data_IF_091619233263
#
_entry.id   IF_091619233263
#
_cell.length_a   1.000
_cell.length_b   1.000
_cell.length_c   1.000
_cell.angle_alpha   90.00
_cell.angle_beta   90.00
_cell.angle_gamma   90.00
#
_symmetry.space_group_name_H-M   'P 1'
#
loop_
_entity.id
_entity.type
_entity.pdbx_description
1 polymer ?
#
# COMPACT_ATOMS: atom_id res chain seq x y z
N UNK A 1 24.32 4.59 -10.85
CA UNK A 1 23.73 5.67 -12.02
C UNK A 1 22.90 5.70 -12.77
N UNK A 2 21.84 4.11 -13.64
CA UNK A 2 21.16 3.94 -14.44
C UNK A 2 20.05 4.33 -13.89
N UNK A 3 20.02 3.41 -12.28
CA UNK A 3 18.67 3.29 -11.67
C UNK A 3 18.05 4.76 -11.17
N UNK A 4 19.23 5.41 -10.64
CA UNK A 4 18.86 6.69 -9.85
C UNK A 4 18.53 7.81 -11.27
N UNK A 5 19.18 7.55 -12.40
CA UNK A 5 18.25 8.65 -13.41
C UNK A 5 16.94 8.22 -13.76
N UNK A 6 16.47 7.22 -13.93
CA UNK A 6 15.39 6.69 -13.99
C UNK A 6 14.26 7.10 -13.13
N UNK A 7 14.97 6.33 -11.89
CA UNK A 7 13.63 7.05 -10.51
C UNK A 7 13.31 8.53 -10.63
N UNK A 8 14.78 8.97 -11.05
CA UNK A 8 14.72 10.78 -10.62
C UNK A 8 13.86 11.19 -12.06
N UNK A 9 14.01 10.36 -13.11
CA UNK A 9 12.68 11.27 -14.49
C UNK A 9 11.46 10.66 -14.26
N UNK A 10 11.35 9.86 -13.37
CA UNK A 10 9.87 9.50 -13.38
C UNK A 10 9.08 10.10 -12.49
N UNK A 11 9.83 10.65 -11.16
CA UNK A 11 9.28 11.60 -10.48
C UNK A 11 8.98 12.41 -11.28
N UNK A 12 10.34 13.04 -11.59
CA UNK A 12 10.00 14.78 -12.50
C UNK A 12 8.62 14.85 -13.31
N UNK A 13 9.01 13.57 -13.97
CA UNK A 13 7.78 13.33 -15.04
C UNK A 13 6.02 13.02 -14.62
N UNK A 14 6.14 12.87 -13.14
CA UNK A 14 5.23 12.74 -13.11
C UNK A 14 3.68 13.40 -13.59
N UNK A 15 3.82 14.51 -13.44
CA UNK A 15 2.46 15.88 -13.82
C UNK A 15 2.59 15.97 -14.74
N UNK A 16 3.21 15.09 -15.71
CA UNK A 16 2.81 14.83 -17.25
C UNK A 16 2.47 13.08 -18.04
N UNK A 17 1.99 12.49 -17.12
CA UNK A 17 1.55 11.53 -17.26
C UNK A 17 -0.10 11.61 -17.52
N UNK A 18 -0.35 10.34 -18.57
CA UNK A 18 -2.19 10.73 -18.63
C UNK A 18 -2.29 12.03 -19.39
N UNK A 19 -0.95 13.10 -19.90
CA UNK A 19 -1.34 14.22 -20.30
C UNK A 19 -0.93 14.40 -21.29
N UNK A 20 0.64 14.05 -21.32
CA UNK A 20 1.56 14.11 -22.71
C UNK A 20 1.46 12.95 -23.24
N UNK A 21 2.25 12.11 -22.16
CA UNK A 21 2.62 10.28 -22.25
C UNK A 21 2.48 9.78 -21.21
N UNK A 22 2.15 8.47 -20.98
CA UNK A 22 2.30 7.47 -20.50
C UNK A 22 3.67 7.74 -19.83
N UNK A 23 3.81 8.12 -19.09
CA UNK A 23 5.26 8.04 -17.54
C UNK A 23 5.65 6.53 -17.35
N UNK A 24 6.78 6.56 -18.36
CA UNK A 24 7.83 4.92 -18.17
C UNK A 24 8.64 5.04 -17.49
N UNK A 25 8.70 4.34 -16.35
CA UNK A 25 9.89 4.20 -15.31
C UNK A 25 11.24 3.27 -15.35
N UNK A 26 11.14 3.01 -16.67
CA UNK A 26 12.00 2.15 -17.47
C UNK A 26 11.93 0.80 -17.03
N UNK A 27 12.39 -0.58 -17.54
CA UNK A 27 12.38 -2.03 -17.41
C UNK A 27 12.49 -2.33 -15.84
N UNK A 28 11.70 -3.12 -15.25
CA UNK A 28 11.91 -3.83 -14.20
C UNK A 28 13.06 -5.09 -14.12
N UNK A 29 14.36 -4.78 -13.88
CA UNK A 29 15.02 -5.56 -13.68
C UNK A 29 15.37 -6.44 -11.92
N UNK A 30 14.47 -7.32 -12.28
CA UNK A 30 13.88 -8.15 -11.07
C UNK A 30 15.63 -9.66 -11.04
N UNK A 31 16.13 -9.82 -11.78
CA UNK A 31 16.67 -11.08 -11.89
C UNK A 31 18.17 -10.47 -10.94
N UNK A 32 19.14 -12.03 -10.19
CA UNK A 32 19.43 -11.89 -9.01
C UNK A 32 21.52 -10.75 -9.49
N UNK A 33 21.24 -11.09 -10.74
CA UNK A 33 22.62 -10.50 -11.64
C UNK A 33 23.07 -9.33 -11.57
N UNK A 34 21.75 -8.40 -10.68
CA UNK A 34 21.90 -6.95 -10.65
C UNK A 34 22.48 -6.66 -9.18
N UNK A 35 22.70 -5.26 -9.46
CA UNK A 35 24.10 -5.10 -8.04
C UNK A 35 22.89 -4.03 -7.20
N UNK A 36 22.32 -4.06 -7.22
CA UNK A 36 21.09 -3.78 -6.45
C UNK A 36 20.97 -4.66 -5.10
N UNK A 37 20.81 -3.74 -3.77
CA UNK A 37 20.44 -4.23 -2.65
C UNK A 37 18.78 -4.73 -2.51
N UNK A 38 18.50 -5.51 -1.92
CA UNK A 38 17.03 -5.40 -1.28
C UNK A 38 16.48 -4.23 -1.12
N UNK A 39 16.61 -3.37 -0.18
CA UNK A 39 16.36 -1.93 -0.20
C UNK A 39 16.01 -1.05 -1.28
N UNK A 40 16.80 -1.14 -2.52
CA UNK A 40 17.21 -0.55 -3.70
C UNK A 40 16.56 -0.92 -4.81
N UNK A 41 16.10 -2.36 -4.60
CA UNK A 41 15.34 -3.09 -5.63
C UNK A 41 13.32 -2.13 -4.86
N UNK A 42 13.28 -2.73 -3.43
CA UNK A 42 11.93 -1.74 -2.54
C UNK A 42 11.92 -0.78 -2.98
N UNK A 43 12.87 0.20 -3.35
CA UNK A 43 13.08 1.76 -3.55
C UNK A 43 12.05 1.57 -4.83
N UNK A 44 12.96 1.30 -6.10
CA UNK A 44 12.53 1.12 -7.55
C UNK A 44 11.30 0.53 -7.60
N UNK A 45 11.02 -0.74 -7.21
CA UNK A 45 9.47 -0.81 -7.17
C UNK A 45 8.36 -0.56 -6.66
N UNK A 46 8.36 0.35 -5.47
CA UNK A 46 7.78 1.54 -5.14
C UNK A 46 7.67 2.75 -6.16
N UNK A 47 8.81 3.37 -6.89
CA UNK A 47 8.54 4.63 -8.02
C UNK A 47 7.90 3.96 -9.31
N UNK A 48 8.13 2.71 -9.22
CA UNK A 48 7.09 1.84 -10.44
C UNK A 48 5.99 1.74 -10.26
N UNK A 49 5.62 1.20 -8.88
CA UNK A 49 3.84 1.34 -8.28
C UNK A 49 3.68 2.57 -8.21
N UNK A 50 4.04 3.65 -7.79
CA UNK A 50 3.71 4.95 -7.53
C UNK A 50 3.66 5.48 -8.91
N UNK A 51 4.14 5.06 -9.99
CA UNK A 51 4.25 5.62 -11.16
C UNK A 51 2.69 5.76 -11.74
N UNK A 52 1.95 4.84 -11.60
CA UNK A 52 0.72 4.79 -12.94
C UNK A 52 1.04 3.86 -13.89
N UNK A 53 2.01 4.42 -14.61
CA UNK A 53 2.50 3.77 -15.99
C UNK A 53 2.84 2.58 -16.03
N UNK A 54 3.13 2.18 -17.58
CA UNK A 54 3.63 0.49 -17.74
C UNK A 54 4.34 0.14 -16.70
N UNK A 55 4.41 -1.46 -16.57
CA UNK A 55 5.00 -1.93 -16.01
C UNK A 55 5.87 -3.08 -16.87
N UNK A 56 7.18 -2.88 -17.66
CA UNK A 56 7.58 -3.42 -18.59
C UNK A 56 8.63 -4.29 -17.84
N UNK A 57 9.19 -5.59 -17.52
CA UNK A 57 9.96 -6.80 -17.25
C UNK A 57 10.79 -7.07 -18.35
N UNK A 58 12.48 -6.77 -18.40
CA UNK A 58 13.39 -7.00 -18.67
C UNK A 58 14.24 -8.15 -18.12
N UNK A 59 13.47 -9.33 -17.71
CA UNK A 59 14.05 -10.49 -17.29
C UNK A 59 13.78 -11.71 -18.22
N UNK A 60 14.69 -12.78 -17.84
CA UNK A 60 13.94 -14.18 -18.07
C UNK A 60 13.28 -14.70 -16.62
N UNK A 61 11.78 -14.74 -17.36
CA UNK A 61 10.51 -15.34 -16.44
C UNK A 61 11.08 -16.50 -16.02
N UNK A 62 11.70 -17.30 -16.37
CA UNK A 62 11.83 -18.41 -16.26
C UNK A 62 12.76 -19.27 -15.01
N UNK A 63 13.82 -18.24 -14.50
CA UNK A 63 15.05 -17.41 -13.80
C UNK A 63 14.68 -16.86 -12.57
N UNK A 64 13.56 -16.70 -12.78
CA UNK A 64 12.97 -15.58 -11.27
C UNK A 64 12.52 -16.61 -10.33
N UNK A 65 13.23 -16.23 -9.01
CA UNK A 65 12.59 -17.33 -7.71
C UNK A 65 11.94 -16.44 -7.53
N UNK A 66 10.66 -17.33 -7.19
CA UNK A 66 9.10 -16.94 -6.88
C UNK A 66 9.26 -16.02 -5.75
N UNK A 67 10.02 -15.57 -4.83
CA UNK A 67 9.95 -14.03 -4.26
C UNK A 67 10.24 -12.96 -5.12
N UNK A 68 10.85 -13.01 -6.27
CA UNK A 68 10.97 -12.10 -7.65
C UNK A 68 9.66 -11.97 -8.19
N UNK A 69 9.28 -12.80 -8.53
CA UNK A 69 7.76 -13.01 -9.47
C UNK A 69 6.80 -12.65 -8.08
N UNK A 70 6.67 -12.45 -7.04
CA UNK A 70 5.48 -12.05 -6.08
C UNK A 70 6.10 -10.78 -6.23
N UNK A 71 6.98 -10.08 -6.33
CA UNK A 71 7.30 -8.97 -6.15
C UNK A 71 6.54 -7.94 -7.51
N UNK A 72 6.79 -8.90 -8.39
CA UNK A 72 6.00 -8.27 -9.79
C UNK A 72 4.61 -8.20 -10.06
N UNK A 73 4.06 -9.61 -9.32
CA UNK A 73 2.82 -9.78 -9.58
C UNK A 73 2.13 -8.71 -8.40
N UNK A 74 2.58 -8.50 -7.62
CA UNK A 74 1.73 -7.68 -6.43
C UNK A 74 1.64 -6.00 -6.72
N UNK A 75 2.85 -5.93 -8.46
CA UNK A 75 2.57 -4.74 -9.01
C UNK A 75 1.33 -4.53 -10.16
N UNK A 76 0.69 -5.25 -10.07
CA UNK A 76 -0.34 -5.65 -11.51
C UNK A 76 -2.09 -5.83 -10.83
N UNK A 77 -2.24 -5.09 -11.46
CA UNK A 77 -2.38 -4.19 -12.97
C UNK A 77 -2.36 -2.90 -12.07
N UNK A 78 -1.06 -2.03 -12.74
CA UNK A 78 -1.04 -0.63 -12.66
C UNK A 78 -2.21 0.10 -12.38
N UNK A 79 -2.15 1.11 -11.33
CA UNK A 79 -3.09 2.02 -10.86
C UNK A 79 -3.50 2.84 -12.32
N UNK A 80 -2.37 3.56 -12.89
CA UNK A 80 -3.15 4.26 -14.18
C UNK A 80 -3.29 5.94 -13.78
N UNK A 81 -3.12 6.05 -12.42
CA UNK A 81 -2.88 7.15 -11.90
C UNK A 81 -1.10 7.44 -11.04
N UNK A 82 -0.63 8.67 -11.59
CA UNK A 82 0.14 9.09 -11.73
C UNK A 82 -0.04 9.57 -10.18
N UNK A 83 1.36 9.61 -9.29
CA UNK A 83 1.59 10.26 -7.93
C UNK A 83 1.39 12.11 -7.83
N UNK A 84 0.99 12.90 -7.17
CA UNK A 84 1.40 14.21 -6.67
C UNK A 84 2.48 13.88 -6.00
N UNK A 85 3.63 14.45 -6.75
CA UNK A 85 5.01 15.04 -5.81
C UNK A 85 4.89 15.84 -5.39
N UNK A 86 5.08 16.04 -3.64
CA UNK A 86 4.94 16.88 -2.77
C UNK A 86 5.98 18.12 -3.03
N UNK A 87 6.73 17.42 -2.95
CA UNK A 87 8.54 18.31 -2.81
C UNK A 87 9.33 18.11 -4.78
N UNK A 88 8.10 18.40 -5.39
CA UNK A 88 9.12 18.29 -7.02
C UNK A 88 9.88 19.31 -7.26
N UNK A 89 9.12 20.62 -6.95
CA UNK A 89 9.79 22.04 -6.70
C UNK A 89 11.01 22.00 -6.13
N UNK A 90 11.24 21.44 -4.58
CA UNK A 90 11.68 21.96 -3.85
C UNK A 90 12.95 20.73 -3.65
N UNK A 91 12.98 19.65 -4.26
CA UNK A 91 14.52 18.61 -4.27
C UNK A 91 14.70 18.13 -5.59
N UNK A 92 15.90 18.13 -5.58
CA UNK A 92 16.09 17.44 -7.10
C UNK A 92 15.82 16.02 -7.23
N UNK A 93 15.91 15.23 -6.23
CA UNK A 93 15.43 14.25 -6.01
C UNK A 93 14.33 13.89 -5.51
N UNK A 94 13.16 14.09 -5.36
CA UNK A 94 12.10 14.37 -4.97
C UNK A 94 11.48 13.31 -3.74
N UNK A 95 11.47 13.01 -2.47
CA UNK A 95 11.27 12.12 -1.67
C UNK A 95 9.58 11.48 -1.30
N UNK A 96 8.83 12.19 -1.56
CA UNK A 96 7.18 12.80 -0.68
C UNK A 96 6.31 12.11 -2.11
N UNK A 97 5.64 11.13 -2.58
CA UNK A 97 4.35 10.94 -3.07
C UNK A 97 2.97 10.70 -2.72
N UNK A 98 2.28 11.40 -3.23
CA UNK A 98 0.82 10.87 -2.81
C UNK A 98 0.22 10.64 -4.38
N UNK A 99 -0.59 9.08 -3.76
CA UNK A 99 -1.57 8.79 -4.92
C UNK A 99 -3.13 8.84 -3.94
N UNK A 100 -3.99 9.62 -4.74
CA UNK A 100 -5.64 9.59 -4.16
C UNK A 100 -6.07 8.34 -4.70
N UNK A 101 -6.50 7.40 -3.60
CA UNK A 101 -7.56 6.30 -4.47
C UNK A 101 -9.02 6.32 -4.47
N UNK A 102 -9.45 6.28 -5.45
CA UNK A 102 -11.17 6.31 -5.09
C UNK A 102 -11.70 5.27 -6.03
N UNK A 103 -11.40 4.24 -5.65
CA UNK A 103 -11.65 2.82 -6.54
C UNK A 103 -12.42 1.65 -5.62
N UNK A 104 -13.20 0.64 -6.35
CA UNK A 104 -13.68 -0.47 -5.32
C UNK A 104 -14.21 0.12 -4.12
N UNK A 105 -14.12 -0.38 -3.16
CA UNK A 105 -14.76 -0.60 -1.77
C UNK A 105 -14.45 0.80 -0.63
N UNK A 106 -13.77 2.16 -1.02
CA UNK A 106 -13.82 2.60 0.02
C UNK A 106 -12.61 3.52 -1.01
N UNK A 107 -12.31 5.00 0.41
CA UNK A 107 -11.39 6.00 -0.40
C UNK A 107 -10.27 6.16 0.51
N UNK A 108 -9.03 6.07 0.15
CA UNK A 108 -7.44 6.19 1.08
C UNK A 108 -6.62 6.95 -0.25
N UNK A 109 -5.22 6.67 0.87
CA UNK A 109 -4.19 7.76 -0.05
C UNK A 109 -3.09 6.78 0.12
N UNK A 110 -2.54 6.56 -1.00
CA UNK A 110 -1.22 5.51 -0.76
C UNK A 110 -0.33 6.89 -0.59
N UNK A 111 0.77 6.64 0.09
CA UNK A 111 1.66 7.56 0.38
C UNK A 111 3.21 6.97 1.17
N UNK A 112 4.02 7.04 -0.31
CA UNK A 112 5.65 6.57 -0.26
C UNK A 112 6.24 7.81 0.00
N UNK A 113 7.35 7.39 1.22
CA UNK A 113 8.27 8.54 1.47
C UNK A 113 9.53 7.54 0.97
N UNK A 114 10.52 8.41 0.47
CA UNK A 114 12.07 7.36 0.16
C UNK A 114 12.43 8.27 0.89
N UNK A 115 14.14 7.72 0.67
CA UNK A 115 15.68 8.19 1.25
C UNK A 115 16.57 7.82 0.19
N UNK A 116 16.62 9.03 -0.62
CA UNK A 116 17.64 8.85 -1.92
C UNK A 116 19.26 9.15 -1.12
N UNK A 117 19.32 9.32 0.19
CA UNK A 117 20.62 9.45 1.07
C UNK A 117 21.12 8.64 1.41
N UNK A 118 23.04 8.60 1.46
CA UNK A 118 23.61 7.15 2.07
C UNK A 118 23.34 6.36 3.66
N UNK A 119 22.70 6.84 4.19
CA UNK A 119 22.39 6.54 5.58
C UNK A 119 20.57 6.54 6.04
N UNK A 120 20.39 5.43 6.90
CA UNK A 120 19.14 5.19 7.42
C UNK A 120 18.47 7.14 7.76
N UNK A 121 17.10 7.02 7.29
CA UNK A 121 16.43 8.31 8.14
C UNK A 121 15.21 8.12 8.61
N UNK A 122 14.72 8.94 9.30
CA UNK A 122 13.43 9.15 9.64
C UNK A 122 12.55 10.26 9.03
N UNK A 123 11.72 9.94 8.16
CA UNK A 123 11.29 10.98 7.47
C UNK A 123 9.54 11.06 8.11
N UNK A 124 9.39 12.89 8.17
CA UNK A 124 8.09 13.02 8.73
C UNK A 124 7.38 13.61 6.94
N UNK A 125 6.51 13.16 7.03
CA UNK A 125 6.06 14.03 5.67
C UNK A 125 4.59 14.82 6.72
N UNK A 126 5.41 16.13 5.85
CA UNK A 126 4.34 17.48 6.40
C UNK A 126 3.21 17.50 5.30
N UNK A 127 2.05 16.92 5.67
CA UNK A 127 0.89 16.65 4.52
C UNK A 127 0.49 18.04 4.77
N UNK A 128 0.08 18.37 3.42
CA UNK A 128 -0.77 19.44 3.10
C UNK A 128 -2.31 19.18 2.93
N UNK A 129 -3.07 20.17 3.81
CA UNK A 129 -4.18 19.44 3.93
C UNK A 129 -5.16 19.18 2.44
N UNK A 130 -4.80 20.22 1.09
CA UNK A 130 -5.32 19.30 -0.25
C UNK A 130 -5.47 18.18 -0.69
N UNK A 131 -4.41 17.45 -0.22
CA UNK A 131 -4.11 15.95 -0.81
C UNK A 131 -4.86 14.64 0.31
N UNK A 132 -5.84 15.60 1.54
CA UNK A 132 -5.95 14.65 2.37
C UNK A 132 -7.40 15.01 2.89
N UNK A 133 -7.89 15.95 2.01
CA UNK A 133 -9.34 16.61 2.49
C UNK A 133 -9.98 14.82 2.50
N UNK A 134 -10.15 14.28 1.74
CA UNK A 134 -11.02 12.74 1.95
C UNK A 134 -10.95 12.18 3.21
N UNK A 135 -9.52 11.92 3.61
CA UNK A 135 -9.99 11.59 5.05
C UNK A 135 -9.62 12.24 6.07
N UNK A 136 -9.36 13.80 5.88
CA UNK A 136 -9.53 14.61 7.19
C UNK A 136 -10.55 14.58 7.71
N UNK A 137 -11.13 15.13 9.18
CA UNK A 137 -11.85 15.58 9.23
C UNK A 137 -11.83 17.55 9.11
N UNK A 138 -12.55 18.02 8.67
CA UNK A 138 -13.02 19.76 8.12
C UNK A 138 -12.63 20.25 9.74
N UNK A 139 -12.93 18.97 11.13
CA UNK A 139 -12.63 20.20 12.56
C UNK A 139 -12.57 19.03 13.79
N UNK A 140 -11.25 18.90 14.02
CA UNK A 140 -10.83 17.88 15.17
C UNK A 140 -9.65 16.64 14.89
N UNK A 141 -8.95 16.28 15.67
CA UNK A 141 -8.44 15.26 15.35
C UNK A 141 -9.05 13.86 14.59
N UNK A 142 -8.39 13.53 13.31
CA UNK A 142 -8.75 12.37 12.53
C UNK A 142 -7.54 11.04 13.05
N UNK A 143 -8.16 9.51 13.82
CA UNK A 143 -7.01 8.87 13.93
C UNK A 143 -7.02 8.74 12.49
N UNK A 144 -6.15 7.69 12.25
CA UNK A 144 -5.23 7.06 11.08
C UNK A 144 -5.28 5.77 11.00
N UNK A 145 -5.49 4.61 10.22
CA UNK A 145 -4.82 3.65 10.12
C UNK A 145 -4.13 3.36 9.13
N UNK A 146 -2.58 3.49 9.04
CA UNK A 146 -1.46 3.48 8.66
C UNK A 146 -0.77 1.79 8.40
N UNK A 147 -0.68 1.42 6.87
CA UNK A 147 -0.53 -0.11 6.79
C UNK A 147 1.02 0.56 5.68
N UNK A 148 2.01 -0.34 6.39
CA UNK A 148 2.93 -0.65 5.32
C UNK A 148 3.19 -1.56 4.40
N UNK A 149 2.91 -1.62 2.74
CA UNK A 149 2.93 -2.68 2.41
C UNK A 149 4.17 -3.61 2.09
N UNK A 150 5.15 -3.46 2.17
CA UNK A 150 6.64 -3.69 2.36
C UNK A 150 6.82 -4.70 3.49
N UNK A 151 6.71 -4.16 4.47
CA UNK A 151 6.54 -4.88 5.53
C UNK A 151 5.09 -5.63 6.39
N UNK A 152 4.12 -5.34 5.76
CA UNK A 152 3.18 -5.90 6.54
C UNK A 152 2.97 -5.15 7.85
N UNK A 153 3.31 -4.09 8.39
CA UNK A 153 3.78 -3.80 9.50
C UNK A 153 2.24 -2.37 9.72
N UNK A 154 1.29 -2.50 10.64
CA UNK A 154 -0.01 -1.51 10.96
C UNK A 154 0.68 -0.80 12.11
N UNK A 155 0.03 0.20 12.21
CA UNK A 155 0.11 1.31 13.27
C UNK A 155 -1.04 2.50 12.82
N UNK A 156 -1.37 3.03 13.90
CA UNK A 156 -2.09 4.27 13.82
C UNK A 156 -1.43 5.52 14.14
N UNK A 157 -1.97 6.76 13.65
CA UNK A 157 -1.60 7.85 13.80
C UNK A 157 -2.58 9.21 14.23
N UNK A 158 -2.70 10.21 14.55
CA UNK A 158 -3.57 11.15 14.70
C UNK A 158 -3.27 11.83 13.91
N UNK A 159 -4.19 13.10 12.94
CA UNK A 159 -4.21 13.62 12.42
C UNK A 159 -4.74 15.27 12.83
N UNK A 160 -4.15 16.23 12.95
CA UNK A 160 -4.60 18.03 13.69
C UNK A 160 -4.62 18.78 12.52
N UNK A 161 -5.99 19.47 12.53
CA UNK A 161 -6.32 20.58 11.72
C UNK A 161 -5.51 21.30 10.72
N UNK A 162 -4.25 21.43 11.03
CA UNK A 162 -3.52 22.43 10.31
C UNK A 162 -2.65 22.09 9.70
N UNK A 163 -1.61 21.45 10.00
CA UNK A 163 0.08 20.71 9.71
C UNK A 163 -0.11 19.31 10.39
N UNK A 164 0.06 18.21 8.82
CA UNK A 164 0.16 16.65 9.25
C UNK A 164 1.31 16.49 9.26
N UNK A 165 1.85 16.13 10.53
CA UNK A 165 3.15 15.17 10.71
C UNK A 165 2.83 13.28 10.35
N UNK A 166 2.41 13.09 8.94
CA UNK A 166 2.21 11.97 8.76
C UNK A 166 3.59 11.25 9.49
N UNK A 167 3.49 10.80 10.32
CA UNK A 167 4.84 9.78 10.77
C UNK A 167 5.99 10.12 10.78
N UNK A 168 6.80 9.71 11.93
CA UNK A 168 7.86 9.27 12.28
C UNK A 168 7.35 7.66 11.61
N UNK A 169 7.70 6.97 10.97
CA UNK A 169 7.93 6.04 10.57
C UNK A 169 8.70 5.06 11.50
N UNK A 170 7.38 3.99 12.10
CA UNK A 170 7.82 3.48 12.91
C UNK A 170 9.49 2.80 12.59
N UNK A 171 10.00 2.57 11.52
CA UNK A 171 11.14 2.11 10.74
C UNK A 171 11.53 3.61 10.33
N UNK A 172 12.88 3.02 10.24
CA UNK A 172 14.02 4.62 9.27
C UNK A 172 13.72 3.57 8.05
N UNK A 173 13.53 4.72 6.84
CA UNK A 173 14.09 4.32 5.96
C UNK A 173 15.11 3.81 5.60
N UNK A 174 15.73 2.67 5.21
CA UNK A 174 16.60 2.74 4.38
C UNK A 174 17.29 2.86 3.21
N UNK A 175 18.53 3.41 2.89
CA UNK A 175 19.08 4.32 2.22
C UNK A 175 18.82 3.33 1.06
N UNK A 176 18.70 4.49 -0.18
CA UNK A 176 18.47 4.11 -1.23
C UNK A 176 16.87 3.39 -1.55
N UNK A 177 16.09 3.19 -0.46
CA UNK A 177 14.79 2.74 -0.35
C UNK A 177 13.73 3.87 -0.30
N UNK A 178 12.12 3.10 -0.04
CA UNK A 178 11.40 3.98 0.26
C UNK A 178 10.35 3.03 0.78
N UNK A 179 9.23 3.24 1.60
CA UNK A 179 8.29 2.83 2.54
C UNK A 179 7.08 3.19 1.57
N UNK A 180 6.07 2.71 1.75
CA UNK A 180 4.72 2.23 0.98
C UNK A 180 4.01 2.01 2.03
N UNK A 181 2.96 3.24 2.63
CA UNK A 181 1.34 3.27 3.35
C UNK A 181 0.43 3.37 2.57
N UNK A 182 -0.60 2.64 2.81
CA UNK A 182 -2.02 2.92 2.81
C UNK A 182 -2.38 3.54 3.91
N UNK A 183 -2.92 4.77 3.66
CA UNK A 183 -3.71 5.63 4.73
C UNK A 183 -5.19 5.90 4.89
N UNK A 184 -6.07 5.74 5.48
CA UNK A 184 -7.37 5.42 5.80
C UNK A 184 -7.42 6.13 7.17
N UNK A 185 -8.81 6.52 7.07
CA UNK A 185 -9.40 7.09 8.26
C UNK A 185 -9.78 5.99 9.34
N UNK A 186 -9.88 5.39 10.61
CA UNK A 186 -10.16 5.10 11.41
C UNK A 186 -11.53 5.58 11.77
N UNK A 187 -12.34 4.82 11.80
CA UNK A 187 -13.99 5.09 12.07
C UNK A 187 -13.94 4.47 13.60
N UNK A 188 -14.00 4.85 14.90
CA UNK A 188 -14.61 3.70 16.19
C UNK A 188 -15.99 2.83 15.71
N UNK A 189 -16.02 1.47 16.00
CA UNK A 189 -16.84 1.31 16.20
C UNK A 189 -17.33 0.41 15.24
N UNK A 190 -16.81 0.66 13.72
CA UNK A 190 -16.88 0.30 12.47
C UNK A 190 -16.10 -0.93 11.91
N UNK A 191 -15.99 -2.08 11.48
CA UNK A 191 -15.14 -2.86 11.09
C UNK A 191 -15.15 -2.05 9.49
N UNK A 192 -13.64 -2.27 9.15
CA UNK A 192 -12.95 -1.56 8.39
C UNK A 192 -12.01 -2.44 7.63
N UNK A 193 -11.92 -2.08 6.47
CA UNK A 193 -10.66 -2.96 5.58
C UNK A 193 -9.17 -2.19 5.65
N UNK A 194 -8.49 -2.68 6.39
CA UNK A 194 -7.33 -1.82 6.49
C UNK A 194 -6.18 -2.08 4.92
N UNK A 195 -6.15 -3.45 4.47
CA UNK A 195 -5.12 -3.37 4.05
C UNK A 195 -4.74 -4.48 3.50
N UNK A 196 -4.21 -4.97 2.33
CA UNK A 196 -3.20 -6.21 1.99
C UNK A 196 -2.17 -6.21 1.58
N UNK A 197 -1.46 -7.52 1.43
CA UNK A 197 -0.13 -7.70 0.45
C UNK A 197 -0.82 -8.23 -0.96
N UNK A 198 -1.83 -8.44 -1.51
CA UNK A 198 -2.39 -9.18 -2.33
C UNK A 198 -1.57 -7.77 -3.64
N UNK A 199 -1.96 -6.65 -3.36
CA UNK A 199 -1.63 -6.15 -4.76
C UNK A 199 -1.04 -4.33 -4.02
N UNK A 200 -0.06 -3.28 -4.44
CA UNK A 200 0.82 -2.66 -4.16
C UNK A 200 -0.36 -1.18 -3.50
N UNK A 201 -1.65 -1.20 -3.78
CA UNK A 201 -2.46 -0.61 -3.49
C UNK A 201 -3.43 -0.82 -2.43
N UNK A 202 -3.49 -2.07 -2.18
CA UNK A 202 -3.75 -2.40 -0.35
C UNK A 202 -5.72 -2.08 -0.41
N UNK A 203 -5.68 -2.22 -1.47
CA UNK A 203 -7.11 -2.27 -1.08
C UNK A 203 -8.30 -2.10 -2.74
N UNK A 204 -7.07 -2.09 -4.10
CA UNK A 204 -7.54 -1.77 -5.38
C UNK A 204 -8.35 -3.37 -6.07
N UNK A 205 -8.00 -4.45 -4.74
CA UNK A 205 -8.50 -6.29 -5.37
C UNK A 205 -9.75 -6.16 -4.01
N UNK A 206 -10.62 -4.94 -3.31
CA UNK A 206 -11.61 -5.44 -2.58
C UNK A 206 -12.85 -4.64 -3.53
N UNK A 207 -13.95 -5.46 -4.06
CA UNK A 207 -14.83 -4.83 -5.01
C UNK A 207 -16.28 -4.92 -4.09
N UNK A 208 -16.40 -5.51 -3.17
CA UNK A 208 -17.52 -5.37 -2.46
C UNK A 208 -17.49 -5.81 -0.97
N UNK A 209 -18.21 -4.65 0.07
CA UNK A 209 -18.00 -5.33 1.52
C UNK A 209 -19.07 -4.53 1.88
N UNK A 210 -19.71 -5.72 2.72
CA UNK A 210 -21.11 -5.72 3.39
C UNK A 210 -20.97 -6.07 4.62
N UNK A 211 -21.47 -5.35 5.65
CA UNK A 211 -21.56 -5.12 7.13
C UNK A 211 -22.60 -5.83 7.61
N UNK A 212 -22.68 -6.54 8.62
CA UNK A 212 -23.69 -7.00 9.13
C UNK A 212 -23.57 -7.13 10.63
N UNK A 213 -24.11 -7.31 11.81
CA UNK A 213 -24.21 -7.18 12.99
C UNK A 213 -22.98 -8.72 13.59
N UNK A 214 -21.60 -7.97 13.42
CA UNK A 214 -20.47 -8.98 13.99
C UNK A 214 -20.25 -9.75 12.92
N UNK A 215 -20.40 -9.43 11.76
CA UNK A 215 -19.59 -10.06 10.54
C UNK A 215 -19.23 -9.13 9.62
N UNK A 216 -18.88 -9.31 8.49
CA UNK A 216 -18.35 -8.69 7.59
C UNK A 216 -18.24 -9.61 6.00
N UNK A 217 -18.51 -9.48 5.28
CA UNK A 217 -18.50 -10.32 3.99
C UNK A 217 -17.56 -9.49 3.11
N UNK A 218 -16.93 -9.80 2.22
CA UNK A 218 -16.08 -9.08 1.71
C UNK A 218 -15.88 -9.78 0.18
N UNK A 219 -15.79 -9.45 -1.45
CA UNK A 219 -15.24 -9.80 -2.18
C UNK A 219 -14.38 -8.96 -2.87
N UNK A 220 -13.27 -10.26 -2.94
CA UNK A 220 -11.50 -9.98 -3.34
C UNK A 220 -11.88 -10.37 -5.13
N UNK A 221 -11.17 -9.44 -5.97
CA UNK A 221 -10.71 -9.46 -7.20
C UNK A 221 -9.69 -9.28 -7.95
N UNK A 222 -8.60 -9.97 -7.90
CA UNK A 222 -7.17 -9.69 -8.96
C UNK A 222 -6.73 -10.46 -10.19
N UNK A 223 -8.10 -10.14 -10.65
CA UNK A 223 -8.16 -10.19 -12.30
C UNK A 223 -7.96 -11.59 -13.18
N UNK A 224 -7.25 -11.41 -13.73
CA UNK A 224 -6.75 -12.94 -14.14
C UNK A 224 -5.35 -13.38 -13.96
N UNK A 225 -5.09 -13.11 -12.64
CA UNK A 225 -4.12 -13.48 -11.33
C UNK A 225 -4.51 -14.75 -10.41
N UNK A 226 -3.56 -15.50 -10.36
CA UNK A 226 -3.78 -16.02 -8.80
C UNK A 226 -2.57 -14.97 -7.38
N UNK A 227 -3.52 -15.09 -6.39
CA UNK A 227 -2.85 -14.26 -5.64
C UNK A 227 -2.81 -14.96 -3.97
N UNK A 228 -1.99 -14.86 -3.29
CA UNK A 228 -1.89 -15.46 -1.86
C UNK A 228 -1.31 -14.49 -1.18
N UNK A 229 -1.53 -14.42 -0.14
CA UNK A 229 -1.08 -13.17 0.70
C UNK A 229 -2.03 -13.16 2.24
N UNK A 230 -1.95 -11.81 2.40
CA UNK A 230 -3.15 -11.50 3.92
C UNK A 230 -3.85 -10.25 3.63
N UNK A 231 -5.33 -10.06 4.42
CA UNK A 231 -5.16 -9.09 4.36
C UNK A 231 -5.42 -8.40 5.97
N UNK A 232 -5.70 -7.41 6.34
CA UNK A 232 -5.91 -6.76 7.70
C UNK A 232 -7.64 -6.27 7.96
N UNK A 233 -7.70 -6.74 8.50
CA UNK A 233 -9.06 -6.41 9.14
C UNK A 233 -9.08 -5.21 10.50
N UNK A 234 -9.58 -4.60 10.32
CA UNK A 234 -9.56 -3.29 11.59
C UNK A 234 -11.08 -4.34 11.82
N UNK A 235 -11.67 -5.17 13.25
CA UNK A 235 -12.75 -5.48 14.17
C UNK A 235 -13.29 -5.30 15.12
N UNK A 236 -13.87 -3.98 15.11
CA UNK A 236 -14.20 -3.11 16.78
C UNK A 236 -14.52 -4.10 17.74
N UNK A 237 -13.95 -3.57 19.22
CA UNK A 237 -14.35 -4.71 20.21
C UNK A 237 -13.47 -5.69 20.14
N UNK A 238 -12.87 -6.15 19.29
CA UNK A 238 -11.98 -7.56 19.22
C UNK A 238 -10.80 -7.24 20.48
N UNK A 239 -10.78 -8.65 21.33
CA UNK A 239 -9.68 -8.45 22.00
C UNK A 239 -8.91 -9.66 21.96
N UNK A 240 -7.50 -10.24 22.40
CA UNK A 240 -6.99 -11.10 22.58
C UNK A 240 -7.91 -12.65 23.19
N UNK A 241 -8.93 -12.18 23.90
CA UNK A 241 -10.29 -13.20 24.43
C UNK A 241 -10.80 -13.35 23.21
N UNK A 242 -11.63 -12.81 21.83
CA UNK A 242 -12.18 -13.04 20.97
C UNK A 242 -11.81 -14.08 19.94
N UNK A 243 -12.76 -14.70 19.72
CA UNK A 243 -12.74 -15.55 18.68
C UNK A 243 -13.19 -14.94 17.47
N UNK A 244 -12.53 -15.13 16.18
CA UNK A 244 -12.68 -14.34 14.60
C UNK A 244 -12.86 -15.79 14.03
N UNK A 245 -13.74 -15.91 13.23
CA UNK A 245 -13.97 -17.66 12.41
C UNK A 245 -14.07 -16.73 10.88
N UNK A 246 -13.17 -17.06 9.87
CA UNK A 246 -13.45 -16.88 8.98
C UNK A 246 -13.48 -18.35 7.76
N UNK A 247 -14.07 -17.98 6.48
CA UNK A 247 -14.59 -18.89 5.78
C UNK A 247 -14.79 -18.31 4.23
N UNK A 248 -15.03 -18.88 3.19
CA UNK A 248 -15.15 -18.52 1.86
C UNK A 248 -14.11 -19.09 0.95
N UNK A 249 -14.51 -19.03 -0.47
CA UNK A 249 -13.37 -19.24 -1.51
C UNK A 249 -11.98 -18.64 -1.33
N UNK A 250 -12.23 -17.75 -0.74
CA UNK A 250 -10.75 -16.92 -0.34
C UNK A 250 -9.91 -17.02 0.59
N UNK A 251 -10.65 -18.35 1.49
CA UNK A 251 -9.96 -18.32 3.13
C UNK A 251 -8.84 -19.00 2.70
N UNK A 252 -7.62 -18.91 3.66
CA UNK A 252 -6.78 -19.32 3.38
C UNK A 252 -6.32 -20.28 4.60
N UNK A 253 -7.07 -20.50 5.85
CA UNK A 253 -6.93 -21.36 6.70
C UNK A 253 -6.19 -20.78 7.93
N UNK A 254 -5.84 -19.88 8.24
CA UNK A 254 -4.88 -19.10 9.37
C UNK A 254 -5.55 -17.47 9.58
N UNK A 255 -6.02 -17.51 10.98
CA UNK A 255 -6.30 -16.00 11.22
C UNK A 255 -5.70 -15.52 12.39
N UNK A 256 -5.36 -14.35 12.75
CA UNK A 256 -4.60 -14.19 14.15
C UNK A 256 -4.72 -12.83 14.16
N UNK A 257 -4.67 -11.96 15.43
CA UNK A 257 -4.24 -10.80 15.74
C UNK A 257 -3.13 -10.17 15.89
N UNK A 258 -3.75 -8.86 15.03
CA UNK A 258 -2.17 -8.28 15.15
C UNK A 258 -1.71 -7.50 16.24
N UNK A 259 -2.95 -6.84 16.81
CA UNK A 259 -3.24 -6.01 17.90
C UNK A 259 -4.75 -5.87 18.29
N UNK A 260 -4.91 -5.44 18.86
CA UNK A 260 -6.84 -5.21 19.30
C UNK A 260 -7.15 -4.54 18.54
N UNK A 261 -8.31 -5.14 18.02
CA UNK A 261 -9.25 -4.85 16.88
C UNK A 261 -8.42 -4.90 15.46
N UNK A 262 -7.51 -5.54 15.63
CA UNK A 262 -6.63 -5.94 14.40
C UNK A 262 -5.96 -7.21 13.59
N UNK A 263 -6.99 -7.67 13.02
CA UNK A 263 -6.58 -9.23 12.54
C UNK A 263 -5.74 -9.52 11.18
N UNK A 264 -5.52 -10.13 10.93
CA UNK A 264 -4.66 -11.01 9.68
C UNK A 264 -4.95 -12.49 9.37
N UNK A 265 -5.44 -12.05 8.46
CA UNK A 265 -6.03 -13.34 7.61
C UNK A 265 -5.28 -13.59 6.59
N UNK A 266 -4.87 -15.05 6.42
CA UNK A 266 -4.35 -15.64 5.50
C UNK A 266 -5.59 -15.64 4.16
N UNK A 267 -5.20 -15.47 2.91
CA UNK A 267 -6.20 -15.32 2.07
C UNK A 267 -5.75 -16.32 0.85
N UNK A 268 -6.17 -16.72 -0.71
CA UNK A 268 -5.39 -17.35 -1.85
C UNK A 268 -6.93 -16.97 -2.70
N UNK A 269 -6.57 -16.45 -3.57
CA UNK A 269 -7.54 -15.74 -4.53
C UNK A 269 -7.24 -15.85 -5.71
N UNK A 270 -8.15 -17.20 -6.40
CA UNK A 270 -8.08 -17.02 -8.07
C UNK A 270 -8.59 -16.34 -8.58
N UNK A 271 -8.40 -14.80 -9.28
CA UNK A 271 -9.25 -14.04 -10.06
C UNK A 271 -10.43 -13.53 -9.10
N UNK A 272 -11.05 -14.35 -8.73
CA UNK A 272 -12.51 -13.85 -7.58
C UNK A 272 -12.50 -14.45 -6.40
N UNK A 273 -12.87 -14.12 -5.66
CA UNK A 273 -12.87 -15.07 -4.24
C UNK A 273 -13.73 -14.15 -3.04
N UNK A 274 -14.35 -15.17 -2.20
CA UNK A 274 -15.22 -14.54 -1.33
C UNK A 274 -14.59 -14.96 -0.13
N UNK A 275 -14.71 -13.81 1.01
CA UNK A 275 -14.39 -14.47 2.37
C UNK A 275 -15.52 -13.49 3.16
N UNK A 276 -15.87 -14.21 3.93
CA UNK A 276 -16.87 -13.58 5.11
C UNK A 276 -16.20 -14.03 6.60
N UNK A 277 -16.00 -12.86 7.54
CA UNK A 277 -15.23 -12.85 9.01
C UNK A 277 -16.40 -12.37 10.00
N UNK A 278 -16.57 -13.65 10.79
CA UNK A 278 -17.19 -13.48 12.07
C UNK A 278 -16.75 -13.21 13.28
N UNK A 279 -17.22 -12.27 14.31
CA UNK A 279 -16.23 -12.19 15.31
C UNK A 279 -17.46 -12.20 16.64
N UNK A 280 -16.99 -13.11 17.85
CA UNK A 280 -17.57 -12.76 19.10
C UNK A 280 -16.77 -11.45 19.85
N UNK A 281 -17.55 -10.34 20.73
CA UNK A 281 -17.09 -10.05 21.30
C UNK A 281 -17.35 -10.55 22.82
N UNK A 282 -16.01 -10.32 23.53
CA UNK A 282 -16.46 -11.05 25.10
C UNK A 282 -17.41 -10.62 26.21
#
# INVERSE_FOLDING_TARGET
PAARNAVRNTLTRSPLHGRWFLNDPDCLLLRPTTKLTPAELQGILTVVAMCGGPVIVSDDMKELSLDRLRKLQVLLPPTGTSPVVLDLLHKEEPEELVIEIDEGAGAWDLVAVCNWGLVPKHCSLDVFQPFFRRISTPSGTTKLHLFDFWSGEYSQAELHDSSVRLLDPPSAVSPHSALLYAVRPLVPGKPEYVGSDLHFSCGKELVSWKESAGEVTLELNVEQRSASGHIWLYLPDTTMASEVTCAGSAYGGQVYMVCPSVWRIVVSVEGHGSLSCKWETP
#
